data_IF_721363772792
#
_entry.id   IF_721363772792
#
_cell.length_a   1.000
_cell.length_b   1.000
_cell.length_c   1.000
_cell.angle_alpha   90.00
_cell.angle_beta   90.00
_cell.angle_gamma   90.00
#
_symmetry.space_group_name_H-M   'P 1'
#
loop_
_entity.id
_entity.type
_entity.pdbx_description
1 polymer ?
#
# COMPACT_ATOMS: atom_id res chain seq x y z
N UNK A 1 -63.72 13.92 -55.17
CA UNK A 1 -63.86 14.97 -54.54
C UNK A 1 -62.28 14.84 -53.60
N UNK A 2 -61.92 15.91 -53.99
CA UNK A 2 -60.85 16.92 -53.49
C UNK A 2 -60.62 16.94 -51.98
N UNK A 3 -59.12 16.59 -50.91
CA UNK A 3 -59.33 17.73 -50.32
C UNK A 3 -58.06 17.16 -49.10
N UNK A 4 -56.95 18.00 -49.60
CA UNK A 4 -55.42 18.30 -48.64
C UNK A 4 -55.64 18.92 -47.55
N UNK A 5 -54.39 18.49 -46.46
CA UNK A 5 -54.71 18.92 -45.60
C UNK A 5 -53.02 18.94 -45.11
N UNK A 6 -52.91 20.41 -45.42
CA UNK A 6 -51.65 21.01 -44.82
C UNK A 6 -51.29 20.90 -42.82
N UNK A 7 -50.24 20.44 -42.47
CA UNK A 7 -50.28 20.01 -41.33
C UNK A 7 -48.81 20.62 -40.60
N UNK A 8 -48.86 22.23 -40.01
CA UNK A 8 -47.36 22.52 -39.81
C UNK A 8 -46.92 22.08 -38.62
N UNK A 9 -45.71 21.58 -39.10
CA UNK A 9 -44.65 20.87 -38.02
C UNK A 9 -44.15 21.79 -37.14
N UNK A 10 -44.03 21.85 -35.98
CA UNK A 10 -43.03 22.48 -34.84
C UNK A 10 -42.02 21.42 -34.79
N UNK A 11 -40.95 22.10 -35.39
CA UNK A 11 -39.54 21.58 -34.99
C UNK A 11 -39.10 21.62 -33.65
N UNK A 12 -38.94 20.76 -32.66
CA UNK A 12 -37.96 20.34 -31.67
C UNK A 12 -37.04 19.69 -31.60
N UNK A 13 -36.03 20.37 -31.50
CA UNK A 13 -34.84 20.56 -31.42
C UNK A 13 -34.01 19.92 -30.56
N UNK A 14 -34.46 18.49 -30.97
CA UNK A 14 -33.71 17.76 -29.62
C UNK A 14 -32.35 17.88 -30.16
N UNK A 15 -31.56 18.35 -29.37
CA UNK A 15 -30.32 18.45 -29.15
C UNK A 15 -29.43 16.83 -28.48
N UNK A 16 -29.03 15.90 -29.73
CA UNK A 16 -28.48 15.42 -29.72
C UNK A 16 -27.20 15.27 -29.24
N UNK A 17 -26.72 15.56 -28.07
CA UNK A 17 -25.24 15.41 -27.75
C UNK A 17 -24.78 13.83 -28.71
N UNK A 18 -24.15 14.02 -29.35
CA UNK A 18 -23.56 12.87 -30.06
C UNK A 18 -22.61 12.82 -28.78
N UNK A 19 -22.05 11.65 -27.93
CA UNK A 19 -21.54 11.27 -27.82
C UNK A 19 -20.26 11.23 -28.87
N UNK A 20 -19.07 11.63 -29.58
CA UNK A 20 -18.55 11.14 -30.37
C UNK A 20 -17.67 10.24 -29.67
N UNK A 21 -17.74 8.91 -29.95
CA UNK A 21 -17.22 8.00 -29.86
C UNK A 21 -15.58 8.24 -30.86
N UNK A 22 -14.66 8.61 -30.03
CA UNK A 22 -13.11 8.39 -30.77
C UNK A 22 -13.44 7.58 -32.31
N UNK A 23 -13.48 7.25 -33.72
CA UNK A 23 -13.65 6.88 -34.54
C UNK A 23 -12.08 6.07 -34.48
N UNK A 24 -10.80 6.13 -33.28
CA UNK A 24 -9.71 5.67 -33.28
C UNK A 24 -9.91 5.08 -32.12
N UNK A 25 -10.88 4.51 -31.47
CA UNK A 25 -10.54 3.07 -30.51
C UNK A 25 -10.55 2.04 -30.94
N UNK A 26 -9.61 1.23 -30.22
CA UNK A 26 -9.67 -0.24 -30.30
C UNK A 26 -9.93 -1.24 -29.55
N UNK A 27 -10.98 -0.43 -28.11
CA UNK A 27 -11.33 -0.90 -27.08
C UNK A 27 -11.39 -0.40 -25.84
N UNK A 28 -12.02 -0.89 -25.09
CA UNK A 28 -11.93 -0.37 -23.71
C UNK A 28 -11.71 -1.40 -22.24
N UNK A 29 -11.26 -0.81 -21.86
CA UNK A 29 -11.43 -1.33 -20.30
C UNK A 29 -12.16 -0.50 -18.98
N UNK A 30 -12.60 -1.18 -17.96
CA UNK A 30 -13.16 -0.67 -16.51
C UNK A 30 -12.39 -1.04 -15.83
N UNK A 31 -11.80 0.43 -15.04
CA UNK A 31 -11.03 0.14 -13.94
C UNK A 31 -11.74 0.55 -12.67
N UNK A 32 -11.98 -0.28 -11.43
CA UNK A 32 -12.44 0.27 -10.11
C UNK A 32 -11.52 0.64 -9.04
N UNK A 33 -11.91 2.05 -8.36
CA UNK A 33 -10.98 2.65 -7.70
C UNK A 33 -11.69 3.60 -6.23
N UNK A 34 -11.20 3.36 -5.38
CA UNK A 34 -11.81 3.76 -4.40
C UNK A 34 -11.32 5.87 -4.93
N UNK A 35 -11.79 6.48 -3.85
CA UNK A 35 -12.12 7.74 -3.45
C UNK A 35 -10.40 8.39 -3.61
N UNK A 36 -9.68 7.84 -2.88
CA UNK A 36 -8.32 7.96 -2.82
C UNK A 36 -7.03 8.02 -3.44
N UNK A 37 -8.06 7.02 -4.60
CA UNK A 37 -6.65 6.40 -5.75
C UNK A 37 -7.46 6.79 -7.46
N UNK A 38 -8.95 7.11 -6.96
CA UNK A 38 -9.39 7.70 -8.48
C UNK A 38 -8.88 8.44 -9.81
N UNK A 39 -8.46 9.60 -8.93
CA UNK A 39 -8.26 10.92 -9.72
C UNK A 39 -6.88 10.38 -10.78
N UNK A 40 -5.94 9.69 -9.70
CA UNK A 40 -4.17 9.38 -9.88
C UNK A 40 -4.86 8.32 -11.27
N UNK A 41 -5.28 7.60 -10.58
CA UNK A 41 -5.66 6.28 -12.20
C UNK A 41 -6.48 7.29 -13.09
N UNK A 42 -7.25 7.99 -12.91
CA UNK A 42 -7.73 8.56 -14.13
C UNK A 42 -6.82 8.99 -14.61
N UNK A 43 -6.05 10.44 -14.21
CA UNK A 43 -4.75 11.00 -14.95
C UNK A 43 -3.93 9.73 -15.66
N UNK A 44 -3.21 8.79 -15.07
CA UNK A 44 -2.71 7.91 -15.80
C UNK A 44 -3.33 7.08 -17.01
N UNK A 45 -4.34 6.56 -16.76
CA UNK A 45 -5.49 6.19 -17.88
C UNK A 45 -5.25 7.02 -19.42
N UNK A 46 -5.38 8.83 -18.79
CA UNK A 46 -5.26 9.02 -20.59
C UNK A 46 -3.93 9.29 -21.06
N UNK A 47 -2.82 8.71 -20.16
CA UNK A 47 -1.93 9.35 -20.82
C UNK A 47 -1.64 7.11 -21.71
N UNK A 48 -2.10 6.27 -20.74
CA UNK A 48 -2.29 5.19 -21.87
C UNK A 48 -3.03 4.80 -23.14
N UNK A 49 -4.45 6.09 -23.01
CA UNK A 49 -4.92 5.79 -23.96
C UNK A 49 -4.67 7.36 -25.03
N UNK A 50 -3.89 7.72 -24.99
CA UNK A 50 -3.28 8.52 -26.17
C UNK A 50 -1.96 7.82 -26.21
N UNK A 51 -1.34 6.60 -26.16
CA UNK A 51 -0.54 6.05 -26.59
C UNK A 51 -1.02 4.60 -27.47
N UNK A 52 -2.20 4.00 -26.86
CA UNK A 52 -2.71 2.70 -27.05
C UNK A 52 -3.87 3.18 -28.05
N UNK A 53 -4.64 3.85 -27.95
CA UNK A 53 -6.05 4.21 -28.44
C UNK A 53 -7.01 3.19 -27.80
N UNK A 54 -6.68 2.64 -26.76
CA UNK A 54 -7.51 1.69 -25.47
C UNK A 54 -8.79 2.96 -24.86
N UNK A 55 -9.42 3.10 -24.53
CA UNK A 55 -10.16 3.82 -24.08
C UNK A 55 -10.17 2.77 -22.43
N UNK A 56 -10.00 3.58 -21.29
CA UNK A 56 -10.15 3.45 -20.00
C UNK A 56 -11.05 3.75 -19.55
N UNK A 57 -12.15 3.68 -18.62
CA UNK A 57 -13.20 4.03 -17.89
C UNK A 57 -12.75 3.81 -16.15
N UNK A 58 -12.40 4.92 -15.35
CA UNK A 58 -12.21 4.71 -14.27
C UNK A 58 -13.40 5.09 -13.37
N UNK A 59 -13.95 4.47 -12.51
CA UNK A 59 -15.11 4.10 -12.08
C UNK A 59 -14.67 4.42 -10.53
N UNK A 60 -15.25 5.87 -9.74
CA UNK A 60 -15.05 5.58 -8.49
C UNK A 60 -15.62 5.09 -7.49
N UNK A 61 -15.29 3.83 -6.93
CA UNK A 61 -15.99 3.33 -5.64
C UNK A 61 -15.70 3.78 -3.94
N UNK A 62 -16.79 3.27 -3.33
CA UNK A 62 -16.41 3.85 -1.53
C UNK A 62 -15.24 2.41 -1.35
N UNK A 63 -14.61 2.69 -0.60
CA UNK A 63 -13.53 1.82 0.01
C UNK A 63 -13.74 0.62 0.26
N UNK A 64 -14.58 1.06 1.44
CA UNK A 64 -15.64 -0.11 2.14
C UNK A 64 -15.98 -0.46 1.93
N UNK A 65 -17.12 -0.73 0.68
CA UNK A 65 -17.92 -1.54 -0.11
C UNK A 65 -17.34 -2.46 -1.39
N UNK A 66 -16.35 -1.83 -2.13
CA UNK A 66 -15.73 -2.03 -3.56
C UNK A 66 -15.81 -4.00 -3.65
N UNK A 67 -14.57 -4.22 -2.50
CA UNK A 67 -14.60 -5.49 -2.61
C UNK A 67 -15.75 -6.50 -2.59
N UNK A 68 -16.78 -6.49 -1.62
CA UNK A 68 -17.86 -7.05 -1.56
C UNK A 68 -18.31 -7.14 -3.03
N UNK A 69 -18.51 -6.00 -3.26
CA UNK A 69 -19.89 -5.48 -4.86
C UNK A 69 -18.73 -6.15 -6.08
N UNK A 70 -17.27 -6.22 -6.01
CA UNK A 70 -16.74 -7.14 -6.99
C UNK A 70 -16.57 -8.60 -6.72
N UNK A 71 -16.74 -9.05 -5.35
CA UNK A 71 -16.90 -10.38 -5.26
C UNK A 71 -18.41 -10.96 -5.40
N UNK A 72 -19.69 -9.98 -5.59
CA UNK A 72 -20.92 -10.10 -6.18
C UNK A 72 -21.00 -10.15 -7.41
N UNK A 73 -20.33 -9.10 -8.17
CA UNK A 73 -20.44 -8.88 -9.45
C UNK A 73 -20.16 -9.27 -10.40
N UNK A 74 -18.63 -9.58 -9.86
CA UNK A 74 -18.06 -10.71 -11.26
C UNK A 74 -18.35 -11.80 -11.56
N UNK A 75 -19.12 -12.80 -11.05
CA UNK A 75 -19.90 -13.97 -11.38
C UNK A 75 -21.06 -14.33 -11.90
N UNK A 76 -21.64 -12.73 -11.70
CA UNK A 76 -22.61 -12.08 -12.66
C UNK A 76 -22.47 -12.22 -14.28
N UNK A 77 -21.05 -11.47 -14.49
CA UNK A 77 -20.28 -11.01 -15.61
C UNK A 77 -20.64 -9.48 -16.10
N UNK A 78 -20.61 -8.82 -14.48
CA UNK A 78 -20.98 -7.32 -14.26
C UNK A 78 -19.84 -6.28 -13.89
N UNK A 79 -18.84 -7.03 -13.14
CA UNK A 79 -17.40 -6.10 -12.57
C UNK A 79 -16.50 -5.64 -13.90
N UNK A 80 -15.89 -4.86 -13.38
CA UNK A 80 -14.89 -4.29 -14.14
C UNK A 80 -13.85 -5.42 -14.40
N UNK A 81 -12.78 -4.62 -15.78
CA UNK A 81 -11.89 -5.63 -15.63
C UNK A 81 -10.87 -5.68 -15.07
N UNK A 82 -10.44 -4.66 -14.14
CA UNK A 82 -9.59 -4.15 -13.32
C UNK A 82 -10.13 -3.58 -11.82
N UNK A 83 -9.68 -4.07 -11.02
CA UNK A 83 -9.60 -3.33 -9.42
C UNK A 83 -8.59 -2.96 -8.48
N UNK A 84 -8.05 -1.67 -8.12
CA UNK A 84 -7.31 -1.70 -7.48
C UNK A 84 -7.73 -1.24 -5.72
N UNK A 85 -7.05 -2.33 -5.27
CA UNK A 85 -6.79 -2.52 -3.73
C UNK A 85 -5.58 -2.62 -3.08
N UNK A 86 -5.43 -3.00 -1.85
CA UNK A 86 -4.64 -3.85 -0.70
C UNK A 86 -4.66 -4.64 -0.93
N UNK A 87 -3.57 -5.59 -1.26
CA UNK A 87 -3.02 -6.71 -1.03
C UNK A 87 -3.51 -7.89 -0.28
N UNK A 88 -3.50 -7.19 0.94
CA UNK A 88 -4.56 -8.05 1.85
C UNK A 88 -6.15 -8.38 1.76
N UNK A 89 -6.58 -8.19 0.88
CA UNK A 89 -7.87 -8.59 -0.05
C UNK A 89 -7.36 -9.84 -1.16
N UNK A 90 -6.43 -10.32 -1.43
CA UNK A 90 -5.69 -11.19 -2.23
C UNK A 90 -6.74 -12.52 -2.08
N UNK A 91 -6.47 -12.96 -0.74
CA UNK A 91 -6.56 -14.64 -0.77
C UNK A 91 -8.44 -14.61 -0.28
N UNK A 92 -8.68 -13.43 0.05
CA UNK A 92 -10.47 -13.50 -0.30
C UNK A 92 -10.99 -13.56 -1.90
N UNK A 93 -10.27 -13.27 -3.00
CA UNK A 93 -10.26 -12.38 -4.06
C UNK A 93 -10.35 -13.94 -4.46
N UNK A 94 -8.76 -14.56 -4.41
CA UNK A 94 -8.56 -15.80 -5.01
C UNK A 94 -9.61 -17.60 -4.62
N UNK A 95 -10.09 -17.01 -3.11
CA UNK A 95 -11.33 -17.80 -2.67
C UNK A 95 -13.06 -17.92 -3.35
N UNK A 96 -13.21 -16.61 -3.71
CA UNK A 96 -14.07 -16.43 -4.04
C UNK A 96 -13.84 -16.41 -5.92
N UNK A 97 -13.22 -16.78 -5.92
CA UNK A 97 -12.64 -17.30 -7.73
C UNK A 97 -12.92 -16.03 -8.95
N UNK A 98 -12.81 -14.74 -8.19
CA UNK A 98 -12.99 -13.55 -8.92
C UNK A 98 -12.03 -12.90 -9.44
N UNK A 99 -10.51 -12.92 -8.86
CA UNK A 99 -9.46 -12.73 -9.85
C UNK A 99 -8.67 -14.03 -10.69
N UNK A 100 -7.95 -13.98 -11.36
CA UNK A 100 -6.73 -14.74 -12.10
C UNK A 100 -6.04 -14.57 -12.06
N UNK A 101 -4.57 -15.62 -12.17
CA UNK A 101 -3.37 -14.61 -12.20
C UNK A 101 -3.25 -13.76 -13.09
N UNK A 102 -1.45 -13.45 -12.92
CA UNK A 102 -1.02 -12.63 -13.59
C UNK A 102 0.78 -12.42 -13.90
N UNK A 103 1.07 -12.86 -15.26
CA UNK A 103 2.30 -13.65 -15.41
C UNK A 103 3.06 -12.70 -15.51
N UNK A 104 4.03 -12.06 -14.30
CA UNK A 104 4.93 -11.02 -14.19
C UNK A 104 6.05 -10.51 -15.12
N UNK A 105 6.49 -11.69 -15.79
CA UNK A 105 7.58 -12.60 -16.64
C UNK A 105 8.80 -11.73 -15.92
N UNK A 106 9.50 -11.08 -16.67
CA UNK A 106 10.63 -10.94 -16.33
C UNK A 106 10.73 -9.30 -15.58
N UNK A 107 9.17 -8.50 -15.43
CA UNK A 107 8.80 -7.48 -14.60
C UNK A 107 9.29 -7.44 -13.04
N UNK A 108 8.66 -9.21 -12.99
CA UNK A 108 9.13 -9.40 -11.33
C UNK A 108 10.19 -9.24 -11.08
N UNK A 109 11.46 -9.03 -11.43
CA UNK A 109 12.78 -8.21 -11.02
C UNK A 109 12.74 -6.72 -10.49
N UNK A 110 11.96 -5.37 -11.24
CA UNK A 110 11.65 -4.49 -11.58
C UNK A 110 11.11 -4.25 -10.11
N UNK A 111 10.41 -5.03 -9.16
CA UNK A 111 9.91 -4.69 -7.98
C UNK A 111 10.57 -4.88 -6.56
N UNK A 112 10.29 -4.49 -5.71
CA UNK A 112 10.83 -5.05 -4.38
C UNK A 112 10.77 -6.56 -3.89
N UNK A 113 11.21 -6.80 -2.95
CA UNK A 113 10.64 -8.36 -3.01
C UNK A 113 9.42 -8.64 -2.16
N UNK A 114 9.35 -7.71 -0.81
CA UNK A 114 7.88 -7.43 -0.11
C UNK A 114 6.86 -7.14 -1.06
N UNK A 115 6.75 -6.35 -2.15
CA UNK A 115 5.83 -5.91 -3.25
C UNK A 115 5.13 -7.25 -4.32
N UNK A 116 6.42 -8.39 -4.26
CA UNK A 116 6.13 -9.24 -5.13
C UNK A 116 5.58 -10.22 -4.37
N UNK A 117 6.07 -10.58 -2.99
CA UNK A 117 5.43 -11.56 -2.16
C UNK A 117 3.84 -10.98 -1.75
N UNK A 118 3.62 -9.99 -1.79
CA UNK A 118 2.08 -8.75 -1.53
C UNK A 118 1.16 -10.00 -2.31
N UNK A 119 1.45 -9.80 -3.82
CA UNK A 119 1.16 -9.68 -4.80
C UNK A 119 0.95 -11.47 -5.48
N UNK A 120 1.52 -12.13 -4.67
CA UNK A 120 1.68 -13.46 -4.59
C UNK A 120 0.79 -14.86 -3.51
N UNK A 121 0.14 -15.66 -4.28
CA UNK A 121 -0.89 -16.21 -3.68
C UNK A 121 -0.84 -17.46 -4.23
N UNK A 122 -0.33 -18.42 -2.91
CA UNK A 122 -0.38 -20.07 -3.67
C UNK A 122 0.68 -20.23 -5.08
N UNK A 123 1.71 -19.59 -4.97
CA UNK A 123 2.78 -19.20 -5.74
C UNK A 123 2.61 -18.99 -7.18
N UNK A 124 1.40 -18.04 -7.03
CA UNK A 124 1.32 -17.45 -8.28
C UNK A 124 0.69 -16.23 -8.52
N UNK A 125 1.63 -14.71 -9.11
CA UNK A 125 1.15 -13.81 -9.06
C UNK A 125 -0.25 -13.16 -9.91
N UNK A 126 -0.51 -12.36 -8.85
CA UNK A 126 -2.10 -12.03 -8.98
C UNK A 126 -2.24 -10.66 -9.38
N UNK A 127 -1.18 -9.85 -9.65
CA UNK A 127 -1.41 -8.42 -10.45
C UNK A 127 0.04 -7.53 -10.12
N UNK A 128 -0.37 -6.23 -10.76
CA UNK A 128 0.92 -5.69 -10.28
C UNK A 128 1.06 -4.89 -9.50
N UNK A 129 1.65 -5.05 -8.64
CA UNK A 129 1.73 -3.72 -7.34
C UNK A 129 2.62 -2.32 -8.14
N UNK A 130 2.14 -1.39 -7.21
CA UNK A 130 2.60 0.05 -7.20
C UNK A 130 3.14 0.53 -6.54
N UNK A 131 2.90 0.64 -5.02
CA UNK A 131 3.20 0.98 -3.67
C UNK A 131 3.32 0.29 -2.68
N UNK A 132 4.15 0.12 -1.56
CA UNK A 132 4.87 -0.24 -0.47
C UNK A 132 4.29 0.57 0.92
N UNK A 133 3.73 0.20 1.80
CA UNK A 133 3.63 0.94 2.98
C UNK A 133 3.84 0.19 4.14
N UNK A 134 4.97 0.64 5.03
CA UNK A 134 5.29 0.14 6.27
C UNK A 134 5.71 1.65 7.19
N UNK A 135 5.71 0.59 8.63
CA UNK A 135 6.40 1.89 9.48
C UNK A 135 7.98 1.68 9.57
N UNK A 136 8.68 2.69 10.36
CA UNK A 136 10.10 2.94 10.53
C UNK A 136 9.92 3.65 11.36
N UNK A 137 11.43 4.03 12.35
CA UNK A 137 12.15 4.50 13.33
C UNK A 137 12.17 5.88 12.25
N UNK A 138 11.88 6.97 13.30
CA UNK A 138 11.79 8.08 12.71
C UNK A 138 12.54 9.21 14.17
N UNK A 139 13.66 9.67 13.50
CA UNK A 139 14.54 10.12 14.30
C UNK A 139 14.40 11.26 14.35
N UNK A 140 14.18 12.27 15.18
CA UNK A 140 14.53 13.82 15.24
C UNK A 140 16.11 14.12 15.45
N UNK A 141 16.23 14.86 14.48
CA UNK A 141 17.72 14.87 14.16
C UNK A 141 18.59 16.37 14.86
N UNK A 142 17.35 17.06 15.35
CA UNK A 142 18.04 18.05 16.30
C UNK A 142 18.35 17.81 17.94
N UNK A 143 17.77 16.06 18.45
CA UNK A 143 17.78 15.41 20.04
C UNK A 143 18.80 14.60 19.48
N UNK A 144 19.25 13.97 18.54
CA UNK A 144 19.73 13.00 18.19
C UNK A 144 20.72 12.38 16.96
N UNK A 145 21.77 12.36 16.86
CA UNK A 145 21.75 11.58 15.46
C UNK A 145 22.76 10.24 15.47
N UNK A 146 22.26 9.86 16.38
CA UNK A 146 22.11 8.13 16.64
C UNK A 146 21.41 7.11 15.72
N UNK A 147 21.88 5.92 15.23
CA UNK A 147 21.22 5.31 14.25
C UNK A 147 21.29 3.70 15.31
N UNK A 148 20.43 3.72 16.05
CA UNK A 148 20.31 2.24 16.98
C UNK A 148 20.53 1.00 16.45
N UNK A 149 20.68 -0.10 16.38
CA UNK A 149 20.67 -0.99 16.44
C UNK A 149 19.48 -2.34 16.89
N UNK A 150 19.72 -1.29 18.07
CA UNK A 150 18.68 -2.74 19.36
C UNK A 150 17.78 -1.55 20.00
N UNK A 151 16.92 -2.23 20.07
CA UNK A 151 15.71 -1.39 21.21
C UNK A 151 16.59 -0.80 22.39
N UNK A 152 17.08 -1.73 23.39
CA UNK A 152 17.68 -0.75 24.26
C UNK A 152 18.67 0.29 23.84
N UNK A 153 19.50 0.43 22.98
CA UNK A 153 20.19 1.47 22.20
C UNK A 153 19.64 2.38 22.20
N UNK A 154 18.11 2.21 21.21
CA UNK A 154 17.37 3.73 21.04
C UNK A 154 16.38 4.15 21.95
N UNK A 155 16.52 3.10 23.20
CA UNK A 155 15.77 3.78 24.45
C UNK A 155 17.32 4.45 25.54
N UNK A 156 18.17 4.06 24.95
CA UNK A 156 19.31 4.49 25.63
C UNK A 156 19.94 6.09 24.74
N UNK A 157 19.67 6.58 23.82
CA UNK A 157 19.85 7.39 22.70
C UNK A 157 18.84 8.69 23.69
N UNK A 158 17.42 7.83 23.42
CA UNK A 158 16.16 9.01 23.43
C UNK A 158 16.71 9.53 25.05
N UNK A 159 16.71 8.55 25.87
CA UNK A 159 17.39 8.80 27.76
C UNK A 159 18.67 9.89 27.76
N UNK A 160 19.92 9.99 26.65
CA UNK A 160 21.15 10.61 27.02
C UNK A 160 20.46 12.00 26.38
N UNK A 161 19.94 11.74 25.08
CA UNK A 161 18.76 13.47 24.54
C UNK A 161 18.02 14.32 25.31
N UNK A 162 17.83 13.77 26.37
CA UNK A 162 17.17 14.41 27.46
C UNK A 162 16.30 14.64 26.99
N UNK A 163 14.89 13.64 26.43
CA UNK A 163 13.63 13.98 26.03
C UNK A 163 12.67 13.50 26.67
N UNK A 164 11.61 13.78 26.88
CA UNK A 164 10.33 13.42 27.94
C UNK A 164 10.16 11.95 27.98
N UNK A 165 10.06 11.20 26.42
CA UNK A 165 9.85 9.90 25.78
C UNK A 165 11.17 9.79 25.13
N UNK A 166 11.92 8.86 25.75
CA UNK A 166 12.95 8.11 24.85
C UNK A 166 12.63 7.97 22.97
N UNK A 167 11.75 7.44 23.36
CA UNK A 167 11.11 6.72 21.88
C UNK A 167 9.35 7.27 22.44
N UNK A 168 8.50 7.32 21.20
CA UNK A 168 6.98 7.02 21.57
C UNK A 168 6.58 5.82 19.84
N UNK A 169 5.72 4.74 20.71
CA UNK A 169 5.06 4.39 19.34
C UNK A 169 3.51 4.28 19.51
N UNK A 170 2.73 4.68 18.75
CA UNK A 170 1.01 4.36 19.38
C UNK A 170 0.91 2.81 19.48
N UNK A 171 0.36 2.78 20.55
CA UNK A 171 -0.14 2.25 21.15
C UNK A 171 -1.78 2.21 21.74
N UNK A 172 -2.72 1.36 22.30
CA UNK A 172 -4.23 1.71 23.01
C UNK A 172 -4.31 0.74 24.03
N UNK A 173 -5.31 0.86 24.52
CA UNK A 173 -5.83 -0.35 25.36
C UNK A 173 -6.15 -1.55 24.64
N UNK A 174 -6.28 -1.56 23.51
CA UNK A 174 -6.95 -2.69 22.34
C UNK A 174 -5.64 -3.29 22.19
N UNK A 175 -4.60 -2.54 22.59
CA UNK A 175 -3.39 -2.86 21.29
C UNK A 175 -3.25 -2.60 20.00
N UNK A 176 -1.96 -2.65 19.69
CA UNK A 176 -1.41 -1.91 18.18
C UNK A 176 -0.29 -3.34 17.40
N UNK A 177 -0.99 -4.24 16.78
CA UNK A 177 -0.31 -5.18 16.52
C UNK A 177 0.82 -4.71 15.29
N UNK A 178 -0.23 -3.84 14.20
CA UNK A 178 0.53 -3.58 12.78
C UNK A 178 2.23 -2.40 13.73
N UNK A 179 1.62 -1.16 14.40
CA UNK A 179 3.00 -0.56 14.89
C UNK A 179 4.00 -1.43 15.58
N UNK A 180 3.59 -2.35 15.94
CA UNK A 180 4.89 -3.23 17.42
C UNK A 180 5.07 -4.41 16.65
N UNK A 181 4.66 -4.80 15.52
CA UNK A 181 5.16 -6.29 14.93
C UNK A 181 6.46 -6.43 14.03
N UNK A 182 7.32 -5.31 14.05
CA UNK A 182 8.72 -5.56 13.73
C UNK A 182 9.57 -5.60 14.95
N UNK A 183 9.05 -5.31 16.28
CA UNK A 183 9.50 -5.84 17.13
C UNK A 183 9.37 -7.12 17.65
N UNK A 184 8.27 -7.54 17.45
CA UNK A 184 7.64 -9.29 17.26
C UNK A 184 8.75 -10.04 16.36
N UNK A 185 8.45 -9.53 14.91
CA UNK A 185 9.25 -10.16 14.45
C UNK A 185 10.32 -10.39 14.54
N UNK A 186 11.16 -9.57 15.48
CA UNK A 186 12.97 -9.54 15.44
C UNK A 186 13.07 -10.29 16.88
N UNK A 187 12.28 -11.31 17.15
CA UNK A 187 11.95 -12.45 18.36
C UNK A 187 11.98 -13.91 17.46
N UNK A 188 11.16 -13.71 16.21
CA UNK A 188 11.07 -15.03 15.40
C UNK A 188 9.98 -15.40 15.38
N UNK A 189 8.76 -14.19 16.10
CA UNK A 189 7.09 -14.76 16.43
C UNK A 189 6.43 -14.29 15.07
N UNK A 190 6.47 -14.67 14.16
CA UNK A 190 6.29 -14.68 12.70
C UNK A 190 4.80 -15.11 12.45
N UNK A 191 3.65 -14.39 11.82
CA UNK A 191 2.29 -15.21 11.41
C UNK A 191 2.35 -16.28 10.92
N UNK A 192 2.71 -15.99 9.51
CA UNK A 192 2.47 -17.70 9.22
C UNK A 192 4.35 -17.91 8.17
N UNK A 193 4.40 -19.74 8.20
CA UNK A 193 5.59 -19.85 7.89
C UNK A 193 6.04 -18.85 6.08
N UNK A 194 6.94 -18.58 5.76
CA UNK A 194 6.91 -18.39 4.44
C UNK A 194 7.87 -19.71 3.37
N UNK A 195 7.53 -20.12 2.55
CA UNK A 195 8.22 -21.11 1.60
C UNK A 195 9.23 -20.54 0.67
N UNK A 196 10.52 -21.15 0.26
CA UNK A 196 11.57 -20.57 -0.29
C UNK A 196 11.38 -19.38 -0.98
N UNK A 197 10.03 -19.06 -1.58
CA UNK A 197 9.94 -18.07 -2.88
C UNK A 197 9.48 -16.79 -1.94
N UNK A 198 9.06 -17.11 -0.99
CA UNK A 198 8.68 -15.92 0.16
C UNK A 198 7.03 -15.89 0.25
N UNK A 199 6.54 -16.55 -0.62
CA UNK A 199 5.18 -16.86 -0.68
C UNK A 199 4.48 -17.65 0.99
N UNK A 200 3.53 -16.74 1.50
CA UNK A 200 2.90 -17.44 2.90
C UNK A 200 2.70 -18.90 2.75
N UNK A 201 2.95 -19.67 3.51
CA UNK A 201 2.54 -21.19 3.94
C UNK A 201 0.81 -20.93 4.95
N UNK A 202 0.51 -22.12 5.04
CA UNK A 202 -1.01 -22.27 6.04
C UNK A 202 -0.43 -22.81 7.90
N UNK A 203 1.14 -22.99 7.78
CA UNK A 203 1.29 -22.88 8.86
C UNK A 203 1.88 -21.92 9.84
N UNK A 204 0.91 -21.67 10.84
CA UNK A 204 1.34 -20.66 11.65
C UNK A 204 2.06 -21.00 12.45
N UNK A 205 2.88 -20.10 12.34
CA UNK A 205 3.84 -19.74 13.80
C UNK A 205 3.98 -18.83 14.53
N UNK A 206 3.10 -18.21 15.08
CA UNK A 206 2.75 -17.41 16.31
C UNK A 206 2.47 -18.64 17.36
N UNK A 207 3.11 -18.12 18.40
CA UNK A 207 2.97 -19.22 19.81
C UNK A 207 3.82 -20.14 19.91
N UNK A 208 4.93 -20.07 19.13
CA UNK A 208 6.05 -20.78 19.55
C UNK A 208 7.50 -20.53 20.81
N UNK A 209 8.54 -20.85 20.96
CA UNK A 209 9.54 -20.19 21.82
C UNK A 209 9.35 -18.33 21.14
N UNK A 210 9.47 -18.15 20.27
CA UNK A 210 9.91 -16.35 19.93
C UNK A 210 8.43 -15.43 20.47
N UNK A 211 7.10 -16.46 20.71
CA UNK A 211 5.98 -15.77 21.64
C UNK A 211 6.18 -15.48 22.63
N UNK A 212 7.03 -16.66 23.46
CA UNK A 212 6.90 -16.67 24.92
C UNK A 212 7.88 -15.20 25.09
N UNK A 213 9.61 -15.41 24.59
CA UNK A 213 10.00 -13.99 24.80
C UNK A 213 9.80 -13.08 24.62
N UNK A 214 8.98 -12.80 23.66
CA UNK A 214 7.96 -11.53 23.13
C UNK A 214 7.10 -11.46 24.11
N UNK A 215 6.05 -12.19 24.43
CA UNK A 215 5.24 -11.91 25.54
C UNK A 215 6.45 -11.54 26.96
N UNK A 216 7.19 -11.76 27.39
CA UNK A 216 8.21 -11.57 28.13
C UNK A 216 8.61 -10.30 28.34
N UNK A 217 9.30 -9.76 27.04
CA UNK A 217 9.39 -8.66 26.94
C UNK A 217 8.45 -7.36 26.69
N UNK A 218 7.35 -7.69 26.30
CA UNK A 218 5.98 -6.77 26.34
C UNK A 218 6.03 -6.55 27.94
N UNK A 219 6.11 -7.44 28.90
CA UNK A 219 5.68 -6.95 29.96
C UNK A 219 6.78 -6.33 30.52
N UNK A 220 8.13 -6.37 30.15
CA UNK A 220 9.02 -5.70 30.63
C UNK A 220 9.05 -4.57 30.47
N UNK A 221 8.96 -4.04 29.41
CA UNK A 221 8.36 -2.53 28.46
C UNK A 221 7.38 -1.92 29.16
N UNK A 222 6.42 -2.87 29.63
CA UNK A 222 4.75 -1.90 30.14
C UNK A 222 5.53 -1.68 31.50
N UNK A 223 6.06 -2.41 32.35
CA UNK A 223 6.48 -2.14 33.69
C UNK A 223 7.78 -1.25 33.53
N UNK A 224 8.44 -0.83 32.87
CA UNK A 224 9.67 0.20 32.51
C UNK A 224 9.00 1.45 32.24
N UNK A 225 7.58 1.09 31.26
CA UNK A 225 7.24 2.49 30.67
C UNK A 225 7.51 3.29 29.37
N UNK A 226 8.80 2.16 28.91
CA UNK A 226 8.60 2.55 27.33
C UNK A 226 8.08 1.77 26.42
N UNK A 227 7.01 1.25 26.72
CA UNK A 227 5.61 0.85 25.92
C UNK A 227 4.69 1.61 27.39
N UNK A 228 4.07 2.07 26.38
CA UNK A 228 2.67 2.40 27.25
C UNK A 228 1.52 2.33 26.72
N UNK A 229 0.06 1.76 27.29
CA UNK A 229 -1.22 1.96 26.36
C UNK A 229 -1.94 3.17 26.46
N UNK A 230 -1.52 3.81 27.59
CA UNK A 230 -2.13 5.16 27.47
C UNK A 230 -1.46 6.33 26.14
N UNK A 231 -0.71 5.74 25.55
CA UNK A 231 -0.02 6.38 24.09
C UNK A 231 -0.62 6.05 23.18
N UNK A 232 -1.80 6.87 22.58
CA UNK A 232 -2.62 7.08 21.15
C UNK A 232 -2.15 7.30 20.52
N UNK A 233 -2.85 6.97 19.21
CA UNK A 233 -2.11 7.39 18.15
C UNK A 233 -1.63 9.31 17.89
N UNK A 234 -2.80 9.74 19.01
CA UNK A 234 -2.76 11.41 18.75
C UNK A 234 -1.48 11.86 19.70
N UNK A 235 -1.56 11.30 20.38
CA UNK A 235 -0.43 11.70 21.86
C UNK A 235 1.08 11.14 21.65
N UNK A 236 1.18 10.10 20.82
CA UNK A 236 2.55 9.72 20.32
C UNK A 236 3.08 10.92 18.97
N UNK A 237 1.95 11.45 18.53
CA UNK A 237 2.25 12.37 17.19
C UNK A 237 2.45 13.69 17.74
N UNK A 238 1.92 14.23 18.64
CA UNK A 238 1.70 15.48 19.21
C UNK A 238 3.08 15.44 20.04
N UNK A 239 3.56 14.61 21.01
CA UNK A 239 4.76 14.07 21.80
C UNK A 239 5.80 14.26 20.58
N UNK A 240 6.04 14.08 19.47
CA UNK A 240 7.25 13.72 18.71
C UNK A 240 7.15 15.03 17.95
N UNK A 241 5.92 15.98 17.30
CA UNK A 241 6.13 17.07 16.78
C UNK A 241 6.17 18.01 17.82
N UNK A 242 6.25 17.90 18.92
CA UNK A 242 6.57 18.87 19.91
C UNK A 242 8.26 19.10 20.14
N UNK A 243 8.64 17.75 19.88
CA UNK A 243 10.25 17.75 20.15
C UNK A 243 10.65 17.14 21.16
N UNK A 244 9.23 16.40 22.01
CA UNK A 244 9.46 15.59 23.35
C UNK A 244 9.61 14.06 23.46
N UNK A 245 9.65 13.43 21.97
CA UNK A 245 10.59 12.44 21.90
C UNK A 245 11.53 12.29 21.16
N UNK A 246 12.40 11.79 21.32
CA UNK A 246 13.77 11.33 20.71
C UNK A 246 13.45 10.57 18.82
N UNK A 247 12.46 9.66 19.25
CA UNK A 247 12.40 8.87 18.08
C UNK A 247 10.37 8.04 18.10
N UNK A 248 9.91 8.01 16.83
CA UNK A 248 8.86 7.62 16.65
C UNK A 248 9.13 6.30 15.90
N UNK A 249 8.26 5.29 16.14
CA UNK A 249 7.73 4.04 15.09
C UNK A 249 6.51 4.49 14.43
N UNK A 250 6.82 4.96 13.26
CA UNK A 250 5.46 5.62 12.47
C UNK A 250 5.77 5.41 11.00
N UNK A 251 4.76 5.54 9.92
CA UNK A 251 4.71 5.91 8.38
C UNK A 251 4.80 7.04 8.11
N UNK A 252 4.96 7.09 6.39
CA UNK A 252 5.57 8.46 6.33
C UNK A 252 4.40 9.61 6.41
N UNK A 253 3.18 9.32 6.77
CA UNK A 253 1.86 10.16 7.06
C UNK A 253 2.89 11.26 8.07
N UNK A 254 3.09 10.84 9.03
CA UNK A 254 3.84 11.70 10.36
C UNK A 254 5.21 12.27 9.59
N UNK A 255 5.95 11.91 9.02
CA UNK A 255 6.98 12.49 8.80
C UNK A 255 6.98 13.62 7.91
N UNK A 256 5.47 13.80 6.89
CA UNK A 256 4.74 14.89 6.57
C UNK A 256 4.92 15.90 7.55
N UNK A 257 4.26 15.39 8.64
CA UNK A 257 3.56 16.11 9.05
C UNK A 257 4.78 17.23 10.20
N UNK A 258 5.65 16.28 10.85
CA UNK A 258 7.02 16.58 10.80
C UNK A 258 7.58 17.54 10.63
N UNK A 259 8.15 17.25 9.06
CA UNK A 259 8.26 18.54 7.90
C UNK A 259 7.71 19.87 8.17
N UNK A 260 6.23 19.99 8.51
CA UNK A 260 5.15 20.59 8.44
C UNK A 260 5.83 22.12 9.49
N UNK A 261 5.61 20.68 10.67
CA UNK A 261 6.03 21.02 12.30
C UNK A 261 7.28 21.99 12.17
N UNK A 262 7.90 21.53 11.09
CA UNK A 262 9.12 22.66 11.03
C UNK A 262 10.76 21.56 11.63
N UNK A 263 10.45 20.08 11.67
CA UNK A 263 11.29 19.08 12.51
C UNK A 263 12.31 18.67 11.12
N UNK A 264 13.69 18.55 12.14
CA UNK A 264 14.33 17.95 11.30
C UNK A 264 14.09 16.19 11.11
N UNK A 265 13.93 15.56 10.18
CA UNK A 265 13.64 14.05 10.17
C UNK A 265 14.45 12.77 9.47
N UNK A 266 15.14 12.28 10.22
CA UNK A 266 15.23 10.77 9.14
C UNK A 266 14.66 9.80 9.61
N UNK A 267 14.70 8.69 8.37
CA UNK A 267 13.77 7.50 8.59
C UNK A 267 14.97 6.59 8.58
N UNK A 268 15.08 5.65 9.86
CA UNK A 268 15.93 4.59 10.12
C UNK A 268 15.06 3.33 10.14
N UNK A 269 16.21 2.33 10.03
CA UNK A 269 15.39 0.65 10.13
C UNK A 269 14.70 0.71 11.55
N UNK A 270 13.59 0.00 11.91
CA UNK A 270 13.50 -0.62 13.49
C UNK A 270 14.54 -1.30 13.76
N UNK A 271 15.20 -0.67 15.02
CA UNK A 271 15.74 -1.81 16.02
C UNK A 271 15.40 -2.94 16.39
N UNK A 272 16.15 -3.98 15.96
CA UNK A 272 15.95 -5.38 16.74
C UNK A 272 15.59 -5.19 18.13
N UNK A 273 14.35 -6.31 18.97
CA UNK A 273 14.26 -6.14 20.17
C UNK A 273 14.33 -7.61 20.91
N UNK A 274 14.59 -8.74 19.85
CA UNK A 274 14.51 -10.05 20.44
C UNK A 274 16.01 -9.88 19.70
N UNK A 275 16.86 -9.63 18.98
CA UNK A 275 17.88 -10.42 18.39
C UNK A 275 17.62 -10.63 16.40
N UNK A 276 17.00 -10.52 16.08
CA UNK A 276 17.07 -10.72 15.06
C UNK A 276 16.19 -9.62 14.21
N UNK A 277 16.65 -9.62 12.68
CA UNK A 277 16.34 -8.58 12.12
C UNK A 277 14.59 -8.12 12.05
N UNK A 278 14.59 -6.95 12.83
CA UNK A 278 12.95 -6.25 12.99
C UNK A 278 12.45 -6.02 11.19
N UNK A 279 11.29 -7.04 11.12
CA UNK A 279 10.81 -6.40 9.95
C UNK A 279 9.34 -6.02 9.80
N UNK A 280 8.96 -5.31 9.52
CA UNK A 280 7.44 -4.31 9.94
C UNK A 280 6.54 -5.32 8.86
N UNK A 281 5.36 -5.23 9.20
CA UNK A 281 4.10 -5.44 8.37
C UNK A 281 4.54 -4.40 6.95
N UNK A 282 3.95 -5.30 5.84
CA UNK A 282 3.90 -4.73 4.44
C UNK A 282 2.91 -4.22 3.98
N UNK A 283 2.36 -3.17 3.59
CA UNK A 283 1.03 -3.46 2.96
C UNK A 283 1.45 -3.32 1.67
N UNK A 284 0.43 -3.61 0.23
CA UNK A 284 1.36 -3.57 -0.79
C UNK A 284 -0.22 -3.24 -1.66
N UNK A 285 0.16 -2.05 -2.53
CA UNK A 285 -1.07 -1.70 -3.20
C UNK A 285 -1.45 -2.33 -4.67
N UNK A 286 -1.93 -2.56 -5.07
CA UNK A 286 -1.86 -3.52 -6.47
C UNK A 286 -3.18 -3.21 -7.47
N UNK A 287 -3.20 -3.31 -8.60
CA UNK A 287 -4.00 -3.80 -9.34
C UNK A 287 -4.19 -5.33 -10.01
N UNK A 288 -5.59 -5.64 -9.87
CA UNK A 288 -5.89 -7.14 -9.85
C UNK A 288 -6.79 -7.24 -11.30
N UNK A 289 -6.97 -8.17 -11.77
CA UNK A 289 -7.76 -8.31 -12.93
C UNK A 289 -9.02 -9.55 -12.50
N UNK A 290 -9.97 -9.00 -13.06
CA UNK A 290 -10.69 -9.70 -13.35
C UNK A 290 -10.79 -11.05 -13.46
N UNK A 291 -11.41 -12.30 -13.11
CA UNK A 291 -11.43 -13.44 -13.80
C UNK A 291 -12.64 -13.77 -14.93
N UNK A 292 -13.14 -12.80 -14.97
CA UNK A 292 -14.34 -13.30 -15.92
C UNK A 292 -14.10 -12.07 -17.15
N UNK A 293 -13.11 -11.27 -16.59
CA UNK A 293 -12.99 -10.01 -18.03
C UNK A 293 -12.80 -10.84 -19.54
N UNK A 294 -13.26 -9.90 -20.38
CA UNK A 294 -13.97 -10.29 -21.95
C UNK A 294 -12.49 -9.43 -22.25
N UNK A 295 -11.80 -8.76 -22.03
CA UNK A 295 -11.25 -8.06 -22.45
C UNK A 295 -9.48 -8.21 -22.02
N UNK A 296 -9.22 -9.92 -22.26
CA UNK A 296 -8.13 -9.88 -21.57
C UNK A 296 -6.65 -10.12 -22.45
N UNK A 297 -6.25 -9.55 -23.68
CA UNK A 297 -5.55 -8.94 -24.09
C UNK A 297 -5.22 -7.61 -23.95
N UNK A 298 -6.11 -6.57 -23.62
CA UNK A 298 -6.55 -5.07 -23.52
C UNK A 298 -5.64 -4.67 -21.68
N UNK A 299 -5.98 -5.67 -20.69
CA UNK A 299 -5.61 -5.68 -19.76
C UNK A 299 -4.37 -6.06 -19.78
N UNK A 300 -4.17 -7.22 -20.43
CA UNK A 300 -2.37 -7.38 -20.25
C UNK A 300 -1.83 -6.26 -21.26
N UNK A 301 -1.99 -5.57 -22.17
CA UNK A 301 -1.46 -4.16 -22.38
C UNK A 301 -1.60 -3.43 -21.05
N UNK A 302 -2.54 -3.21 -21.10
CA UNK A 302 -2.31 -2.23 -19.63
C UNK A 302 -1.60 -2.22 -18.65
N UNK A 303 -1.19 -3.42 -17.80
CA UNK A 303 -0.54 -4.29 -16.93
C UNK A 303 1.09 -4.21 -17.53
N UNK A 304 1.19 -4.24 -18.45
CA UNK A 304 2.56 -4.39 -19.31
C UNK A 304 2.77 -2.72 -19.25
N UNK A 305 2.17 -1.69 -19.48
CA UNK A 305 2.23 -0.26 -19.38
C UNK A 305 2.57 -0.09 -17.83
N UNK A 306 2.00 -0.30 -16.83
CA UNK A 306 2.24 -0.23 -15.68
C UNK A 306 3.20 -1.02 -15.11
N UNK A 307 4.05 -1.74 -15.60
CA UNK A 307 5.40 -2.21 -15.27
C UNK A 307 6.28 -1.34 -15.97
N UNK A 308 6.02 -0.31 -16.25
CA UNK A 308 6.97 1.06 -16.80
C UNK A 308 7.44 1.75 -15.94
N UNK A 309 8.99 2.12 -15.70
CA UNK A 309 9.61 3.10 -15.11
C UNK A 309 8.06 4.30 -14.76
N UNK A 310 7.96 4.58 -16.64
CA UNK A 310 6.59 6.06 -16.69
C UNK A 310 5.78 5.89 -16.07
N UNK A 311 5.24 4.51 -15.97
CA UNK A 311 3.78 4.77 -15.80
C UNK A 311 3.54 4.82 -13.70
N UNK A 312 5.01 3.98 -13.38
CA UNK A 312 4.94 4.26 -11.82
C UNK A 312 5.81 5.04 -11.29
N UNK A 313 6.81 6.05 -12.17
CA UNK A 313 6.71 7.45 -11.24
C UNK A 313 5.63 8.08 -11.72
N UNK A 314 4.51 8.44 -12.54
CA UNK A 314 3.77 8.87 -12.65
C UNK A 314 3.11 8.71 -11.67
N UNK A 315 2.61 7.55 -11.31
CA UNK A 315 1.58 6.91 -10.19
C UNK A 315 2.22 7.62 -8.62
N UNK A 316 3.73 7.68 -8.59
CA UNK A 316 4.09 8.12 -7.43
C UNK A 316 4.09 9.10 -6.87
N UNK A 317 4.32 10.25 -8.69
CA UNK A 317 4.32 11.32 -8.12
C UNK A 317 2.54 11.95 -7.67
N UNK A 318 1.73 11.21 -8.85
CA UNK A 318 0.33 11.97 -8.45
C UNK A 318 -0.46 11.35 -6.82
N UNK A 319 0.50 10.63 -6.52
CA UNK A 319 -0.23 10.40 -5.82
C UNK A 319 0.64 9.90 -3.80
N UNK A 320 2.01 10.45 -3.90
CA UNK A 320 2.90 10.61 -3.15
C UNK A 320 3.57 9.24 -2.31
N UNK A 321 2.79 7.67 -2.35
CA UNK A 321 2.91 7.17 -1.95
C UNK A 321 4.53 6.42 -1.99
N UNK A 322 5.06 5.62 -1.40
CA UNK A 322 6.32 4.88 -1.75
C UNK A 322 6.48 4.01 -2.64
N UNK A 323 7.48 4.40 -3.81
CA UNK A 323 6.87 3.29 -4.87
C UNK A 323 7.50 1.95 -4.55
N UNK A 324 7.10 0.65 -5.16
CA UNK A 324 7.07 -0.51 -4.88
C UNK A 324 8.09 -0.41 -6.24
N UNK A 325 8.08 -0.24 -6.88
CA UNK A 325 9.48 -0.23 -8.59
C UNK A 325 10.66 0.14 -7.66
N UNK A 326 11.76 -0.41 -7.68
CA UNK A 326 13.22 -0.05 -6.99
C UNK A 326 13.76 1.01 -7.97
N UNK A 327 13.31 0.81 -8.88
CA UNK A 327 13.99 1.94 -10.06
C UNK A 327 13.67 3.30 -9.88
N UNK A 328 12.00 3.49 -9.19
CA UNK A 328 11.87 4.67 -9.44
C UNK A 328 11.59 5.41 -7.80
N UNK A 329 11.86 4.24 -6.88
CA UNK A 329 12.07 4.82 -5.71
C UNK A 329 13.73 5.01 -5.55
N UNK A 330 14.73 4.51 -6.18
CA UNK A 330 16.29 5.21 -5.99
C UNK A 330 16.03 6.03 -6.54
N UNK A 331 15.18 6.84 -7.82
CA UNK A 331 15.29 7.98 -8.54
C UNK A 331 13.95 9.18 -7.73
N UNK A 332 13.75 8.55 -6.64
CA UNK A 332 13.50 10.38 -5.76
C UNK A 332 14.23 11.04 -4.80
N UNK A 333 14.08 12.59 -5.04
CA UNK A 333 14.79 13.36 -4.49
C UNK A 333 14.63 13.14 -2.88
N UNK A 334 13.67 12.66 -2.55
CA UNK A 334 12.78 12.29 -1.25
C UNK A 334 13.88 11.51 -0.56
N UNK A 335 14.38 11.77 0.50
CA UNK A 335 15.72 10.87 0.73
C UNK A 335 14.86 10.08 2.14
N UNK A 336 13.89 10.71 2.73
CA UNK A 336 13.24 9.47 3.38
C UNK A 336 12.28 8.68 3.02
N UNK A 337 11.29 9.37 1.76
CA UNK A 337 10.37 8.63 1.11
C UNK A 337 11.64 7.21 0.39
N UNK A 338 12.71 7.36 -0.24
CA UNK A 338 13.74 6.11 0.08
C UNK A 338 14.21 5.18 1.03
N UNK A 339 14.03 5.85 1.95
CA UNK A 339 14.18 4.71 3.01
C UNK A 339 13.34 4.50 3.24
N UNK A 340 12.04 4.26 3.50
CA UNK A 340 10.71 4.39 3.64
C UNK A 340 10.56 2.76 2.10
N UNK A 341 11.20 3.18 0.89
CA UNK A 341 11.17 2.40 0.39
C UNK A 341 11.75 0.97 0.43
N UNK A 342 13.16 1.25 1.07
CA UNK A 342 13.90 0.03 1.46
C UNK A 342 13.56 -0.52 2.40
N UNK A 343 13.24 0.02 3.54
CA UNK A 343 12.58 -0.79 4.92
C UNK A 343 11.02 -1.70 4.23
N UNK A 344 10.25 -1.04 3.90
CA UNK A 344 9.10 -1.54 3.10
C UNK A 344 9.30 -2.80 2.33
N UNK A 345 9.84 -2.60 1.55
CA UNK A 345 10.80 -4.11 0.33
C UNK A 345 11.61 -4.95 1.00
N UNK A 346 11.92 -4.93 2.33
CA UNK A 346 12.42 -6.28 3.27
C UNK A 346 11.94 -5.94 4.55
N UNK A 347 10.29 -5.61 4.38
CA UNK A 347 9.21 -5.96 5.35
C UNK A 347 8.76 -7.78 4.68
N UNK A 348 7.63 -7.72 5.94
CA UNK A 348 7.20 -8.72 5.56
C UNK A 348 5.62 -8.36 5.41
N UNK A 349 5.17 -8.70 4.34
CA UNK A 349 3.55 -8.56 3.74
C UNK A 349 2.30 -9.07 4.90
N UNK A 350 1.44 -8.32 5.00
CA UNK A 350 0.63 -8.82 6.37
C UNK A 350 0.09 -9.70 5.26
N UNK A 351 -0.49 -10.86 5.95
CA UNK A 351 -1.12 -12.14 5.18
C UNK A 351 -2.39 -11.57 4.59
N UNK A 352 -2.76 -12.57 3.59
CA UNK A 352 -3.88 -12.35 2.93
C UNK A 352 -4.83 -13.16 3.00
#
# INVERSE_FOLDING_TARGET
>A
ATLAACSNGSSSSSSSQSASASASSVGSLTVWADDTRYSQIQELAKDFTAATKVDVQVVQKSETDMDQEFISQVPTGNGPDIIVMAHDKLGQMVKNGVVSPVDLGDAKSKFSEAAIQGVTYDGKTYGVPYAVESVALVRNNKLTSDSPKTFDEMVASGKKAGSEYPFVVQMSTDGDPYHLYAFESSFGNEVFKQSADGSYTSDLTLGGEGASEFTQWLKAQGEAKTLNPNITADVAKDAFLKGNAAYMVTGPWNVTAAKAAGLDVSVLPIPSAGGKEAKPFVGVQMFYQSSKTKNQVLVSKFFQYLETKEAQSKLQELGGRVPAMTEVANSLSDENLKQFATIAGNGLPMPA
#
